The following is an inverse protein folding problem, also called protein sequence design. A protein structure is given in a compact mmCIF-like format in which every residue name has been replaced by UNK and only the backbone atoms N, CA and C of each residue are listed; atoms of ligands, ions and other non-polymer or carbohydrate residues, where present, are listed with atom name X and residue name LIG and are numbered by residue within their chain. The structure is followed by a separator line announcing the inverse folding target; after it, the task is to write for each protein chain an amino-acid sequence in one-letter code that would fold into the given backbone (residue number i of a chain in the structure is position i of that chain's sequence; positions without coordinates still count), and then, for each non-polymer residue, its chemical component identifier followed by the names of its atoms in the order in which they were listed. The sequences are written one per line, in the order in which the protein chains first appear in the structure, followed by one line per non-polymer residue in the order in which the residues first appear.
data_IF_349599731817
#
_entry.id   IF_349599731817
#
_cell.length_a   1.000
_cell.length_b   1.000
_cell.length_c   1.000
_cell.angle_alpha   90.00
_cell.angle_beta   90.00
_cell.angle_gamma   90.00
#
_symmetry.space_group_name_H-M   'P 1'
#
loop_
_entity.id
_entity.type
_entity.pdbx_description
1 polymer ?
#
# COMPACT_ATOMS: atom_id res chain seq x y z
N UNK A 1 42.52 -23.76 -41.27
CA UNK A 1 42.26 -22.52 -40.52
C UNK A 1 41.02 -21.75 -40.79
N UNK A 2 40.48 -21.54 -41.79
CA UNK A 2 39.61 -20.59 -42.13
C UNK A 2 37.65 -21.07 -41.39
N UNK A 3 37.43 -22.24 -41.12
CA UNK A 3 36.47 -22.84 -40.59
C UNK A 3 36.42 -22.65 -39.39
N UNK A 4 37.18 -22.50 -38.33
CA UNK A 4 37.65 -22.68 -37.35
C UNK A 4 37.36 -21.16 -36.70
N UNK A 5 37.75 -20.20 -38.00
CA UNK A 5 37.67 -18.44 -37.05
C UNK A 5 36.09 -18.53 -37.47
N UNK A 6 35.16 -18.89 -38.81
CA UNK A 6 33.91 -18.71 -38.71
C UNK A 6 33.04 -19.36 -37.06
N UNK A 7 33.77 -20.56 -36.35
CA UNK A 7 33.05 -21.05 -35.26
C UNK A 7 33.05 -19.92 -34.18
N UNK A 8 34.23 -19.33 -34.42
CA UNK A 8 34.89 -18.33 -33.08
C UNK A 8 33.56 -16.97 -33.03
N UNK A 9 33.71 -16.73 -34.43
CA UNK A 9 33.00 -15.46 -34.25
C UNK A 9 31.19 -15.78 -34.26
N UNK A 10 30.68 -16.59 -34.71
CA UNK A 10 29.30 -17.10 -34.17
C UNK A 10 28.99 -17.31 -32.82
N UNK A 11 30.10 -18.20 -31.89
CA UNK A 11 29.72 -18.21 -30.41
C UNK A 11 30.09 -16.91 -29.83
N UNK A 12 31.01 -15.57 -30.30
CA UNK A 12 30.82 -14.57 -29.38
C UNK A 12 29.49 -13.71 -30.09
N UNK A 13 29.32 -13.60 -31.34
CA UNK A 13 27.43 -13.10 -31.21
C UNK A 13 26.44 -13.82 -30.86
N UNK A 14 26.40 -15.02 -30.24
CA UNK A 14 25.50 -15.75 -29.36
C UNK A 14 25.62 -15.32 -28.12
N UNK A 15 26.77 -14.95 -27.56
CA UNK A 15 27.47 -14.60 -26.00
C UNK A 15 26.71 -13.18 -25.95
N UNK A 16 26.73 -12.35 -27.67
CA UNK A 16 26.09 -11.02 -26.72
C UNK A 16 24.81 -10.80 -27.13
N UNK A 17 23.61 -11.91 -27.11
CA UNK A 17 22.66 -11.46 -27.26
C UNK A 17 21.80 -12.27 -25.60
N UNK A 18 22.55 -12.64 -24.95
CA UNK A 18 22.16 -12.98 -23.97
C UNK A 18 21.90 -12.00 -22.52
N UNK A 19 22.74 -11.07 -23.18
CA UNK A 19 23.14 -9.54 -21.93
C UNK A 19 21.48 -8.71 -21.61
N UNK A 20 20.79 -8.97 -23.24
CA UNK A 20 19.99 -7.85 -23.20
C UNK A 20 17.84 -8.25 -22.72
N UNK A 21 18.55 -9.47 -21.60
CA UNK A 21 16.79 -10.05 -21.19
C UNK A 21 17.13 -10.20 -19.76
N UNK A 22 17.65 -9.20 -19.06
CA UNK A 22 17.49 -8.78 -17.33
C UNK A 22 17.35 -7.31 -17.43
N UNK A 23 16.11 -6.52 -18.06
CA UNK A 23 15.31 -5.68 -17.57
C UNK A 23 14.65 -6.42 -16.47
N UNK A 24 15.21 -6.75 -15.13
CA UNK A 24 14.68 -6.98 -14.41
C UNK A 24 13.25 -6.12 -14.41
N UNK A 25 12.04 -5.82 -14.49
CA UNK A 25 11.17 -5.01 -14.15
C UNK A 25 11.57 -4.72 -12.52
N UNK A 26 12.63 -3.50 -12.67
CA UNK A 26 12.68 -3.20 -10.90
C UNK A 26 11.52 -2.97 -10.44
N UNK A 27 11.00 -3.47 -9.52
CA UNK A 27 9.48 -2.87 -8.66
C UNK A 27 9.70 -1.47 -8.47
N UNK A 28 8.86 -0.31 -9.03
CA UNK A 28 9.47 1.13 -8.74
C UNK A 28 9.63 1.06 -7.46
N UNK A 29 11.01 1.30 -6.88
CA UNK A 29 11.29 1.77 -5.75
C UNK A 29 10.67 2.77 -5.59
N UNK A 30 9.35 2.61 -4.18
CA UNK A 30 8.72 3.71 -3.51
C UNK A 30 9.38 4.95 -3.20
N UNK A 31 10.79 4.55 -2.68
CA UNK A 31 11.58 6.22 -2.40
C UNK A 31 11.65 6.49 -3.82
N UNK A 32 11.85 6.07 -4.70
CA UNK A 32 12.30 7.03 -5.95
C UNK A 32 11.26 7.71 -6.69
N UNK A 33 10.10 7.10 -6.19
CA UNK A 33 8.81 8.32 -6.37
C UNK A 33 8.88 9.79 -6.38
N UNK A 34 9.22 10.56 -8.01
CA UNK A 34 9.35 11.78 -7.63
C UNK A 34 11.27 12.58 -7.08
N UNK A 35 11.44 11.73 -7.15
CA UNK A 35 12.86 11.81 -6.59
C UNK A 35 13.96 12.77 -7.34
N UNK A 36 13.26 12.44 -8.30
CA UNK A 36 13.99 14.03 -9.57
C UNK A 36 13.99 15.01 -9.73
N UNK A 37 12.83 15.60 -8.67
CA UNK A 37 12.35 16.96 -8.60
C UNK A 37 13.04 17.31 -7.28
N UNK A 38 13.95 18.94 -7.68
CA UNK A 38 14.62 19.38 -6.73
C UNK A 38 13.69 20.14 -5.53
N UNK A 39 12.42 20.00 -5.51
CA UNK A 39 11.47 20.08 -4.73
C UNK A 39 10.32 19.12 -4.19
N UNK A 40 10.79 18.22 -4.26
CA UNK A 40 10.58 17.10 -2.91
C UNK A 40 10.78 16.72 -2.02
N UNK A 41 10.36 16.11 -0.71
CA UNK A 41 10.64 15.68 0.22
C UNK A 41 9.90 14.61 0.45
N UNK A 42 10.63 13.35 -0.14
CA UNK A 42 9.96 12.07 0.25
C UNK A 42 10.84 11.60 1.31
N UNK A 43 9.52 10.90 2.21
CA UNK A 43 9.72 10.53 3.50
C UNK A 43 8.54 8.73 3.69
N UNK A 44 9.34 7.95 3.65
CA UNK A 44 8.60 6.92 4.52
C UNK A 44 7.59 7.03 5.82
N UNK A 45 6.40 6.89 5.87
CA UNK A 45 5.87 7.10 7.63
C UNK A 45 4.97 5.98 7.56
N UNK A 46 4.99 5.72 9.14
CA UNK A 46 4.01 4.63 9.85
C UNK A 46 2.67 5.47 9.81
N UNK A 47 1.48 5.18 9.37
CA UNK A 47 0.03 4.87 9.44
C UNK A 47 -0.27 4.77 10.68
N UNK A 48 0.07 2.78 10.21
CA UNK A 48 -0.92 2.61 11.86
C UNK A 48 -0.01 1.21 11.78
N UNK A 49 0.55 0.51 12.63
CA UNK A 49 0.74 -0.75 13.60
C UNK A 49 0.18 -1.79 13.59
N UNK A 50 -0.65 -1.74 13.95
CA UNK A 50 -1.94 -2.17 14.13
C UNK A 50 -2.05 -2.86 15.32
N UNK A 51 -1.30 -2.56 16.21
CA UNK A 51 -1.16 -2.83 18.05
C UNK A 51 -2.15 -2.79 18.86
N UNK A 52 -3.72 -1.83 18.31
CA UNK A 52 -4.10 -1.39 19.46
C UNK A 52 -5.56 -2.48 19.51
N UNK A 53 -5.98 -3.26 20.11
CA UNK A 53 -7.25 -3.55 20.02
C UNK A 53 -8.41 -2.83 19.74
N UNK A 54 -9.92 -3.37 18.96
CA UNK A 54 -10.80 -2.56 18.49
C UNK A 54 -10.31 -1.52 17.70
N UNK A 55 -9.46 -0.80 17.86
CA UNK A 55 -9.13 0.19 16.28
C UNK A 55 -9.34 -0.19 14.60
N UNK A 56 -9.68 -1.57 14.67
CA UNK A 56 -10.02 -2.27 13.12
C UNK A 56 -11.26 -3.07 13.72
N UNK A 57 -12.57 -2.27 12.38
CA UNK A 57 -13.38 -2.96 12.64
C UNK A 57 -13.76 -3.99 11.06
N UNK A 58 -14.58 -4.98 11.27
CA UNK A 58 -14.82 -6.12 10.30
C UNK A 58 -15.68 -6.15 9.91
N UNK A 59 -16.14 -6.12 8.58
CA UNK A 59 -17.48 -6.40 8.17
C UNK A 59 -17.98 -6.87 7.13
N UNK A 60 -18.91 -7.82 7.11
CA UNK A 60 -19.51 -8.76 5.98
C UNK A 60 -20.82 -8.87 5.55
N UNK A 61 -21.51 -9.09 4.58
CA UNK A 61 -22.96 -9.30 4.33
C UNK A 61 -23.06 -10.37 5.39
N UNK A 62 -24.54 -10.62 5.90
CA UNK A 62 -25.14 -11.93 7.06
C UNK A 62 -25.30 -12.63 5.95
N UNK A 63 -25.77 -12.79 4.78
CA UNK A 63 -25.61 -13.93 4.37
C UNK A 63 -24.75 -14.52 3.64
N UNK A 64 -23.61 -13.76 3.51
CA UNK A 64 -22.11 -14.27 2.78
C UNK A 64 -21.67 -15.25 3.67
N UNK A 65 -21.53 -14.82 5.30
CA UNK A 65 -20.70 -15.18 5.97
C UNK A 65 -20.58 -14.51 7.75
N UNK A 66 -19.78 -15.46 8.39
CA UNK A 66 -19.37 -14.35 9.40
C UNK A 66 -17.78 -14.18 9.34
N UNK A 67 -17.82 -13.07 9.70
CA UNK A 67 -15.98 -12.27 10.00
C UNK A 67 -15.92 -12.07 11.52
N UNK A 68 -14.74 -12.16 11.95
CA UNK A 68 -14.18 -11.53 13.23
C UNK A 68 -12.70 -11.36 13.08
N UNK A 69 -12.41 -10.34 14.02
CA UNK A 69 -11.08 -9.62 14.26
C UNK A 69 -10.22 -9.98 15.46
N UNK A 70 -9.05 -10.22 15.61
CA UNK A 70 -8.12 -9.77 17.04
C UNK A 70 -7.28 -9.80 16.94
N UNK A 71 -6.27 -9.02 17.53
CA UNK A 71 -4.50 -9.19 17.57
C UNK A 71 -4.26 -10.36 17.96
N UNK A 72 -2.66 -10.74 17.46
CA UNK A 72 -1.93 -11.92 17.65
C UNK A 72 -0.09 -11.55 17.76
N UNK A 73 -0.24 -12.09 18.81
CA UNK A 73 1.29 -11.78 19.07
C UNK A 73 1.88 -12.36 17.32
N UNK A 74 3.24 -11.41 16.92
CA UNK A 74 3.13 -11.90 15.53
C UNK A 74 4.05 -10.47 15.23
N UNK A 75 5.22 -10.70 13.93
CA UNK A 75 5.69 -9.71 13.36
C UNK A 75 6.02 -10.54 11.74
N UNK A 76 5.85 -9.99 10.59
CA UNK A 76 6.38 -10.48 9.37
C UNK A 76 8.19 -10.06 9.82
N UNK A 77 8.94 -11.24 9.25
CA UNK A 77 10.29 -11.54 9.18
C UNK A 77 11.35 -10.94 8.15
N UNK A 78 10.67 -10.25 7.34
CA UNK A 78 11.32 -9.24 6.44
C UNK A 78 11.24 -7.40 6.63
N UNK A 79 10.38 -7.27 7.55
CA UNK A 79 10.00 -6.04 8.31
C UNK A 79 10.88 -5.01 8.38
N UNK A 80 11.52 -4.11 7.86
CA UNK A 80 12.63 -3.37 8.47
C UNK A 80 12.05 -1.97 9.53
N UNK A 81 12.79 -1.78 10.73
CA UNK A 81 12.01 -0.53 11.04
C UNK A 81 12.28 0.80 10.00
N UNK A 82 11.20 1.33 10.23
CA UNK A 82 11.54 2.67 10.02
C UNK A 82 12.61 3.77 10.56
N UNK A 83 13.64 4.50 9.70
CA UNK A 83 14.20 5.40 10.43
C UNK A 83 13.86 6.67 11.44
N UNK A 84 12.94 6.90 11.76
CA UNK A 84 12.26 7.69 12.83
C UNK A 84 11.41 6.68 13.59
N UNK A 85 11.42 5.77 13.87
CA UNK A 85 11.29 4.90 14.97
C UNK A 85 12.74 4.26 15.34
N UNK A 86 13.59 4.45 14.41
CA UNK A 86 14.79 3.97 15.87
C UNK A 86 14.90 4.75 17.32
N UNK A 87 14.77 4.18 18.06
CA UNK A 87 15.05 4.76 19.70
C UNK A 87 13.75 5.14 20.15
N UNK A 88 12.69 5.01 19.32
CA UNK A 88 11.11 4.87 20.06
C UNK A 88 10.87 3.64 20.70
N UNK A 89 11.08 2.91 21.67
CA UNK A 89 10.54 1.88 22.33
C UNK A 89 8.88 1.76 22.32
N UNK A 90 8.53 1.77 20.81
CA UNK A 90 7.10 1.14 20.60
C UNK A 90 6.73 -0.15 20.16
N UNK A 91 6.06 -0.70 21.07
CA UNK A 91 5.61 -2.15 21.33
C UNK A 91 5.61 -2.34 19.85
N UNK A 92 6.12 -3.27 18.45
CA UNK A 92 5.51 -3.35 17.77
C UNK A 92 5.44 -4.98 17.11
N UNK A 93 4.63 -5.85 18.36
CA UNK A 93 4.47 -7.16 18.43
C UNK A 93 3.49 -7.82 17.75
N UNK A 94 2.82 -7.03 17.64
CA UNK A 94 1.36 -7.55 17.51
C UNK A 94 0.89 -7.51 15.65
N UNK A 95 -0.27 -8.25 15.22
CA UNK A 95 -0.31 -8.23 14.03
C UNK A 95 -2.15 -7.97 14.25
N UNK A 96 -2.82 -7.98 13.33
CA UNK A 96 -4.39 -7.83 12.45
C UNK A 96 -4.44 -8.98 12.61
N UNK A 97 -5.33 -10.23 13.20
CA UNK A 97 -5.66 -11.26 12.52
C UNK A 97 -7.00 -11.35 12.06
N UNK A 98 -7.17 -11.38 10.89
CA UNK A 98 -9.44 -11.14 10.20
C UNK A 98 -9.37 -13.20 10.28
N UNK A 99 -10.82 -13.30 10.55
CA UNK A 99 -11.00 -14.79 10.15
C UNK A 99 -12.55 -14.33 9.26
N UNK A 100 -12.33 -15.31 8.45
CA UNK A 100 -13.72 -15.68 7.19
C UNK A 100 -14.57 -16.73 7.56
N UNK A 101 -15.75 -16.80 8.22
CA UNK A 101 -16.41 -18.29 7.72
C UNK A 101 -17.33 -17.89 6.80
N UNK A 102 -16.99 -18.39 5.32
CA UNK A 102 -18.20 -18.30 4.31
C UNK A 102 -19.21 -19.56 4.46
N UNK A 103 -20.57 -18.98 4.24
CA UNK A 103 -21.98 -19.50 4.39
C UNK A 103 -22.07 -19.80 2.98
N UNK A 104 -21.49 -19.28 1.91
CA UNK A 104 -21.62 -19.98 0.33
C UNK A 104 -20.19 -19.31 -0.17
N UNK A 105 -20.41 -19.99 -1.41
CA UNK A 105 -19.61 -19.62 -2.39
C UNK A 105 -19.80 -18.37 -3.71
N UNK A 106 -19.63 -17.63 -3.87
CA UNK A 106 -19.89 -16.64 -4.57
C UNK A 106 -19.00 -15.29 -4.88
N UNK A 107 -19.56 -14.42 -4.97
CA UNK A 107 -18.59 -12.93 -5.05
C UNK A 107 -18.91 -12.65 -3.83
N UNK A 108 -18.04 -12.76 -2.67
CA UNK A 108 -18.45 -12.27 -1.22
C UNK A 108 -17.26 -11.68 -1.27
N UNK A 109 -17.86 -10.49 -0.84
CA UNK A 109 -17.02 -9.21 -0.20
C UNK A 109 -17.00 -8.74 1.29
N UNK A 110 -15.52 -8.47 2.08
CA UNK A 110 -15.61 -7.97 3.05
C UNK A 110 -14.64 -6.58 3.51
N UNK A 111 -15.21 -6.04 4.31
CA UNK A 111 -14.42 -4.58 4.35
C UNK A 111 -13.52 -4.90 5.97
N UNK A 112 -12.66 -3.97 5.95
CA UNK A 112 -11.68 -3.92 7.47
C UNK A 112 -11.37 -2.21 7.65
N UNK A 113 -12.03 -1.98 8.42
CA UNK A 113 -12.08 -0.38 8.59
C UNK A 113 -11.78 -0.12 9.83
N UNK A 114 -10.59 1.13 9.67
CA UNK A 114 -10.42 2.05 11.02
C UNK A 114 -11.36 2.28 11.55
N UNK A 115 -11.35 2.38 12.54
CA UNK A 115 -12.73 3.04 13.87
C UNK A 115 -12.56 4.73 13.62
N UNK A 116 -11.69 4.88 12.81
CA UNK A 116 -11.58 6.89 12.89
C UNK A 116 -10.57 6.61 11.16
N UNK A 117 -11.27 7.53 10.40
CA UNK A 117 -10.50 8.00 8.97
C UNK A 117 -8.78 8.37 9.61
N UNK A 118 -7.39 7.72 9.06
CA UNK A 118 -6.71 7.90 9.37
C UNK A 118 -5.96 8.45 8.05
N UNK A 119 -5.30 10.14 8.90
CA UNK A 119 -5.16 10.86 7.93
C UNK A 119 -3.48 11.13 7.93
N UNK A 120 -3.05 10.99 6.30
CA UNK A 120 -1.42 11.33 6.29
C UNK A 120 -1.07 12.61 5.74
N UNK A 121 -0.55 13.21 6.48
CA UNK A 121 0.74 13.85 5.86
C UNK A 121 1.43 14.47 4.60
N UNK A 122 1.10 16.00 4.14
CA UNK A 122 1.83 15.64 2.86
C UNK A 122 0.66 15.48 1.59
N UNK A 123 1.60 15.11 0.71
CA UNK A 123 0.94 14.67 -1.03
C UNK A 123 1.50 12.63 -0.75
N UNK A 124 0.66 11.98 -0.72
CA UNK A 124 0.49 10.72 -0.49
C UNK A 124 0.83 10.24 -1.86
N UNK A 125 2.28 9.88 -2.35
CA UNK A 125 2.73 8.61 -3.47
C UNK A 125 2.15 7.08 -3.75
N UNK A 126 2.39 6.90 -2.29
CA UNK A 126 2.33 5.18 -2.45
C UNK A 126 1.70 4.94 -0.96
N UNK A 127 1.11 3.66 -1.06
CA UNK A 127 0.79 2.86 0.60
C UNK A 127 1.04 1.34 0.08
N UNK A 128 1.75 0.86 1.47
CA UNK A 128 1.92 -0.01 1.33
C UNK A 128 1.58 -0.70 3.11
N UNK A 129 1.56 -1.93 2.71
CA UNK A 129 0.76 -2.70 3.87
C UNK A 129 1.46 -4.29 3.73
N UNK A 130 1.86 -4.81 4.96
CA UNK A 130 2.14 -6.47 5.31
C UNK A 130 0.98 -6.95 5.00
N UNK A 131 0.88 -8.46 4.65
CA UNK A 131 -0.08 -8.95 4.51
C UNK A 131 0.13 -10.49 4.71
N UNK A 132 -0.34 -11.50 5.27
CA UNK A 132 -0.13 -12.99 5.37
C UNK A 132 -1.41 -13.37 4.52
N UNK A 133 -1.65 -13.82 3.35
CA UNK A 133 -2.78 -14.01 2.89
C UNK A 133 -3.56 -15.46 2.27
N UNK A 134 -2.46 -15.98 2.81
CA UNK A 134 -2.54 -17.71 3.02
C UNK A 134 -3.17 -18.38 2.51
N UNK A 135 -2.17 -17.82 0.45
CA UNK A 135 -2.48 -18.54 -0.42
C UNK A 135 -3.99 -19.05 -1.43
N UNK A 136 -4.75 -17.31 -1.04
CA UNK A 136 -6.09 -17.34 -1.37
C UNK A 136 -5.97 -16.15 -1.97
N UNK A 137 -6.80 -16.78 -3.50
CA UNK A 137 -6.62 -15.81 -4.71
C UNK A 137 -7.78 -14.84 -4.82
N UNK A 138 -7.58 -14.37 -3.20
CA UNK A 138 -8.27 -12.78 -3.22
C UNK A 138 -8.32 -11.84 -3.71
N UNK A 139 -9.02 -10.58 -3.74
CA UNK A 139 -8.01 -9.02 -4.12
C UNK A 139 -8.02 -8.05 -3.23
N UNK A 140 -7.00 -7.62 -2.80
CA UNK A 140 -7.46 -6.60 -1.97
C UNK A 140 -7.40 -4.85 -2.68
N UNK A 141 -8.26 -4.05 -1.79
CA UNK A 141 -8.42 -2.46 -2.12
C UNK A 141 -7.86 -1.71 -0.79
N UNK A 142 -6.99 -1.14 -0.65
CA UNK A 142 -7.51 0.35 0.05
C UNK A 142 -8.58 1.15 0.04
N UNK A 143 -8.97 1.30 0.74
CA UNK A 143 -9.98 2.32 0.98
C UNK A 143 -9.53 3.23 1.42
N UNK A 144 -9.72 4.42 0.91
CA UNK A 144 -9.17 6.06 0.84
C UNK A 144 -10.26 6.82 0.64
N UNK A 145 -9.45 8.02 1.32
CA UNK A 145 -10.79 9.52 1.04
C UNK A 145 -10.07 10.62 1.54
N UNK A 146 -10.18 11.26 -0.16
CA UNK A 146 -9.66 12.53 -0.43
C UNK A 146 -9.94 14.01 0.62
N UNK A 147 -9.29 14.84 -0.59
CA UNK A 147 -9.05 16.32 0.84
C UNK A 147 -11.02 16.42 0.40
N UNK A 148 -11.61 16.57 -0.63
CA UNK A 148 -13.20 16.49 -0.29
C UNK A 148 -13.75 15.89 0.14
N UNK A 149 -13.15 14.32 0.83
CA UNK A 149 -14.06 13.71 1.59
C UNK A 149 -14.96 12.66 0.74
N UNK A 150 -14.48 12.71 -0.60
CA UNK A 150 -14.66 11.63 -1.93
C UNK A 150 -14.00 10.12 -1.48
N UNK A 151 -14.74 9.52 -1.97
CA UNK A 151 -14.14 7.72 -1.65
C UNK A 151 -13.64 7.24 -2.92
N UNK A 152 -12.40 6.59 -2.71
CA UNK A 152 -11.98 5.61 -3.70
C UNK A 152 -11.33 4.71 -3.54
N UNK A 153 -11.06 3.87 -4.24
CA UNK A 153 -10.52 2.21 -4.21
C UNK A 153 -9.29 2.20 -4.60
N UNK A 154 -8.24 1.43 -4.12
CA UNK A 154 -7.02 1.71 -4.64
C UNK A 154 -6.38 0.04 -4.60
N UNK A 155 -6.31 -0.45 -5.74
CA UNK A 155 -5.92 -1.78 -5.88
C UNK A 155 -4.56 -1.95 -5.80
N UNK A 156 -4.26 -3.25 -4.72
CA UNK A 156 -3.10 -3.56 -3.99
C UNK A 156 -2.73 -4.70 -4.31
N UNK A 157 -3.53 -5.24 -5.02
CA UNK A 157 -2.83 -6.86 -5.41
C UNK A 157 -3.86 -8.09 -5.07
N UNK A 158 -3.26 -9.77 -5.54
CA UNK A 158 -3.98 -10.86 -5.14
C UNK A 158 -3.23 -11.12 -4.06
N UNK A 159 -3.87 -12.08 -3.03
CA UNK A 159 -3.48 -12.72 -1.88
C UNK A 159 -3.04 -14.00 -1.88
N UNK A 160 -3.12 -14.30 -3.38
CA UNK A 160 -2.63 -15.47 -3.86
C UNK A 160 -1.12 -16.27 -3.54
N UNK A 161 -0.46 -16.19 -2.32
CA UNK A 161 0.92 -15.85 -1.98
C UNK A 161 0.58 -16.90 -0.49
N UNK A 162 1.56 -17.73 -0.24
CA UNK A 162 2.46 -18.00 1.10
C UNK A 162 3.52 -17.08 1.67
N UNK A 163 2.83 -16.65 3.36
CA UNK A 163 3.35 -15.68 3.65
C UNK A 163 3.23 -14.72 4.02
N UNK A 164 3.99 -13.27 4.73
CA UNK A 164 4.27 -12.82 4.47
C UNK A 164 5.02 -11.72 3.50
N UNK A 165 3.60 -10.56 2.53
CA UNK A 165 4.26 -10.30 1.56
C UNK A 165 3.81 -8.31 1.89
N UNK A 166 4.64 -7.79 1.77
CA UNK A 166 4.41 -6.34 1.64
C UNK A 166 3.77 -6.00 -0.27
N UNK A 167 2.34 -5.33 -0.07
CA UNK A 167 1.84 -4.94 -0.94
C UNK A 167 1.74 -3.26 -0.69
N UNK A 168 2.18 -3.29 -2.57
CA UNK A 168 1.95 -1.42 -2.49
C UNK A 168 1.32 -1.37 -3.79
N UNK A 169 0.12 -0.33 -3.53
CA UNK A 169 -0.27 0.88 -4.38
C UNK A 169 0.13 2.46 -4.24
N UNK A 170 0.19 2.64 -5.82
CA UNK A 170 0.28 4.25 -6.04
C UNK A 170 -0.86 4.55 -6.07
N UNK A 171 -1.13 5.69 -5.33
CA UNK A 171 -1.52 6.80 -5.81
C UNK A 171 -2.02 8.00 -6.29
N UNK A 172 -2.59 7.96 -7.51
CA UNK A 172 -2.65 8.48 -8.98
C UNK A 172 -2.76 9.53 -8.38
N UNK A 173 -1.85 10.46 -8.87
CA UNK A 173 -1.98 12.29 -9.03
C UNK A 173 -3.19 12.55 -9.48
N UNK A 174 -4.09 13.54 -8.87
CA UNK A 174 -5.07 14.15 -9.59
C UNK A 174 -4.33 15.02 -11.12
N UNK A 175 -5.01 14.96 -12.11
CA UNK A 175 -4.18 15.55 -13.04
C UNK A 175 -4.57 17.27 -13.21
N UNK A 176 -5.91 18.25 -12.61
CA UNK A 176 -6.39 19.24 -12.78
C UNK A 176 -6.44 19.59 -11.47
N UNK A 177 -6.26 18.99 -10.30
CA UNK A 177 -6.47 19.58 -8.93
C UNK A 177 -7.74 19.29 -8.83
N UNK A 178 -8.97 18.79 -10.13
CA UNK A 178 -10.38 18.76 -9.95
C UNK A 178 -10.88 17.47 -9.86
N UNK A 179 -10.07 16.57 -10.83
CA UNK A 179 -10.49 15.23 -11.38
C UNK A 179 -9.20 14.46 -10.34
N UNK A 180 -9.83 13.08 -9.35
CA UNK A 180 -9.11 11.91 -9.29
C UNK A 180 -9.00 12.14 -7.75
N UNK A 181 -8.36 11.74 -7.30
CA UNK A 181 -8.04 11.59 -6.07
C UNK A 181 -7.17 12.97 -5.69
N UNK A 182 -7.88 14.36 -5.33
CA UNK A 182 -7.40 15.44 -4.99
C UNK A 182 -6.68 15.56 -2.94
N UNK A 183 -5.47 15.87 -3.09
CA UNK A 183 -4.47 15.65 -1.75
C UNK A 183 -4.64 17.22 -1.15
N UNK A 184 -4.29 18.08 -1.85
CA UNK A 184 -4.07 19.52 -1.68
C UNK A 184 -5.48 20.53 -2.17
N UNK A 185 -5.52 21.37 -1.65
CA UNK A 185 -6.18 22.53 -2.41
C UNK A 185 -5.63 23.93 -1.99
N UNK A 186 -5.43 24.50 -2.26
CA UNK A 186 -4.86 26.11 -3.17
C UNK A 186 -5.85 26.99 -1.92
N UNK A 187 -6.88 26.82 -1.89
CA UNK A 187 -8.07 27.95 -1.30
C UNK A 187 -8.32 27.26 -0.17
N UNK A 188 -8.11 26.50 0.46
CA UNK A 188 -8.80 25.90 2.12
C UNK A 188 -7.44 25.28 3.20
N UNK A 189 -6.22 26.11 2.86
CA UNK A 189 -5.28 25.94 3.85
C UNK A 189 -4.44 24.20 4.39
N UNK A 190 -3.36 24.39 5.32
CA UNK A 190 -2.80 23.07 5.08
C UNK A 190 -3.79 22.20 6.06
N UNK A 191 -4.86 21.37 5.43
CA UNK A 191 -5.34 19.74 6.08
C UNK A 191 -4.37 19.14 5.35
N UNK A 192 -4.59 18.07 6.04
CA UNK A 192 -3.88 16.59 5.24
C UNK A 192 -4.72 16.06 4.22
N UNK A 193 -4.04 15.52 3.01
CA UNK A 193 -5.48 15.31 2.08
C UNK A 193 -6.22 14.30 1.80
N UNK A 194 -4.87 13.00 1.97
CA UNK A 194 -5.47 11.49 2.14
C UNK A 194 -5.87 11.38 3.49
N UNK A 195 -7.03 10.51 3.67
CA UNK A 195 -6.90 9.81 4.69
C UNK A 195 -7.25 8.20 4.23
N UNK A 196 -6.67 7.38 5.08
CA UNK A 196 -7.31 5.69 4.93
C UNK A 196 -8.14 5.56 5.38
N UNK A 197 -9.11 4.80 4.96
CA UNK A 197 -10.67 4.30 5.65
C UNK A 197 -10.46 3.11 6.32
N UNK A 198 -9.50 2.11 5.41
CA UNK A 198 -9.58 0.72 5.80
C UNK A 198 -9.14 -0.07 4.31
N UNK A 199 -9.55 -1.21 4.48
CA UNK A 199 -9.68 -2.37 3.09
C UNK A 199 -10.72 -3.01 2.55
N UNK A 200 -10.90 -3.12 1.87
CA UNK A 200 -11.37 -4.54 1.28
C UNK A 200 -11.30 -5.34 0.66
N UNK A 201 -11.69 -6.75 0.60
CA UNK A 201 -11.14 -7.66 -0.31
C UNK A 201 -12.34 -8.58 -0.60
N UNK A 202 -12.34 -8.61 -2.30
CA UNK A 202 -13.02 -8.99 -2.89
C UNK A 202 -12.78 -10.53 -3.42
N UNK A 203 -13.44 -11.52 -2.56
CA UNK A 203 -13.27 -12.84 -2.77
C UNK A 203 -13.21 -13.76 -4.14
N UNK A 204 -12.12 -14.49 -4.30
CA UNK A 204 -12.42 -15.30 -5.78
C UNK A 204 -13.59 -16.21 -5.72
N UNK A 205 -14.33 -16.42 -6.13
CA UNK A 205 -16.00 -17.21 -5.88
C UNK A 205 -15.55 -18.91 -6.01
N UNK A 206 -14.41 -19.38 -6.20
CA UNK A 206 -13.97 -20.27 -6.42
C UNK A 206 -13.49 -21.15 -5.03
N UNK A 207 -12.53 -19.88 -4.46
CA UNK A 207 -11.94 -19.83 -3.30
C UNK A 207 -12.43 -19.73 -1.80
N UNK A 208 -13.69 -18.88 -2.06
CA UNK A 208 -14.86 -18.33 -1.44
C UNK A 208 -15.10 -19.46 -0.36
N UNK A 209 -14.98 -20.28 0.38
CA UNK A 209 -15.44 -21.28 0.78
C UNK A 209 -14.55 -21.74 2.17
N UNK A 210 -15.56 -22.25 3.38
CA UNK A 210 -15.43 -22.68 4.24
C UNK A 210 -14.38 -21.26 5.01
N UNK A 211 -13.64 -21.95 6.57
CA UNK A 211 -13.16 -20.66 7.00
C UNK A 211 -11.34 -20.21 6.41
N UNK A 212 -11.24 -18.92 6.45
CA UNK A 212 -10.33 -18.05 5.38
C UNK A 212 -10.22 -16.84 6.47
N UNK A 213 -8.28 -17.28 6.46
CA UNK A 213 -7.68 -16.04 7.33
C UNK A 213 -6.70 -15.76 7.25
N UNK A 214 -6.41 -14.12 7.51
CA UNK A 214 -5.53 -13.11 6.62
C UNK A 214 -4.78 -12.48 7.97
N UNK A 215 -3.89 -12.11 7.75
CA UNK A 215 -3.02 -10.99 8.62
C UNK A 215 -2.61 -9.93 7.68
N UNK A 216 -2.51 -8.46 8.89
CA UNK A 216 -2.48 -7.33 8.30
C UNK A 216 -1.42 -7.30 9.52
N UNK A 217 0.16 -6.12 9.11
CA UNK A 217 0.72 -5.62 9.52
C UNK A 217 1.60 -4.07 8.99
N UNK A 218 1.45 -3.23 9.95
CA UNK A 218 2.55 -2.12 9.48
C UNK A 218 2.20 -1.12 8.07
N UNK A 219 0.72 -1.20 8.18
CA UNK A 219 0.81 0.14 7.32
C UNK A 219 1.49 1.74 7.07
N UNK A 220 2.01 1.93 5.86
CA UNK A 220 2.75 3.26 5.64
C UNK A 220 2.52 3.55 4.46
N UNK A 221 2.73 4.78 4.59
CA UNK A 221 2.94 5.67 3.04
C UNK A 221 4.03 6.05 2.77
N UNK A 222 4.19 6.66 1.86
CA UNK A 222 5.71 7.50 1.45
C UNK A 222 4.48 8.86 0.40
N UNK A 223 5.36 9.74 1.24
CA UNK A 223 4.43 11.09 0.99
C UNK A 223 5.63 12.32 1.22
N UNK A 224 5.13 13.34 0.48
CA UNK A 224 6.40 14.68 0.00
C UNK A 224 5.49 15.04 0.94
N UNK A 225 6.58 15.78 1.53
CA UNK A 225 6.20 16.91 3.12
C UNK A 225 6.72 18.13 2.47
N UNK A 226 7.39 18.27 1.17
CA UNK A 226 8.02 19.31 0.76
C UNK A 226 6.99 20.99 0.53
N UNK A 227 6.39 21.33 0.55
CA UNK A 227 4.89 21.78 0.99
C UNK A 227 4.59 22.12 2.51
N UNK A 228 4.79 21.53 3.22
CA UNK A 228 4.79 21.56 4.57
C UNK A 228 6.25 22.24 4.64
N UNK A 229 6.82 21.41 4.74
CA UNK A 229 8.74 21.92 5.29
C UNK A 229 9.60 23.32 5.04
N UNK A 230 8.62 23.13 3.47
CA UNK A 230 9.17 24.85 3.20
C UNK A 230 8.17 25.78 3.46
N UNK A 231 6.76 25.87 4.04
CA UNK A 231 5.86 26.35 3.69
C UNK A 231 6.50 28.08 5.33
N UNK A 232 6.28 28.88 4.60
CA UNK A 232 6.73 30.34 5.00
C UNK A 232 5.12 30.79 6.14
N UNK A 233 5.45 30.54 7.54
CA UNK A 233 4.25 31.08 8.14
C UNK A 233 4.86 32.38 8.06
N UNK A 234 5.41 33.42 7.18
CA UNK A 234 5.27 34.69 7.38
C UNK A 234 4.60 35.21 5.82
N UNK A 235 4.14 34.63 4.93
CA UNK A 235 4.26 34.84 3.66
C UNK A 235 2.49 35.88 3.56
N UNK A 236 2.21 36.23 3.13
CA UNK A 236 1.32 37.38 2.67
C UNK A 236 0.32 36.54 2.11
N UNK A 237 -0.66 36.97 2.73
CA UNK A 237 -2.26 36.22 2.16
C UNK A 237 -2.37 37.43 1.07
N UNK A 238 -2.10 36.99 -0.42
CA UNK A 238 -2.48 38.26 -1.30
C UNK A 238 -3.82 37.98 -1.93
N UNK A 239 -4.79 38.25 -1.26
CA UNK A 239 -6.45 38.17 -1.94
C UNK A 239 -6.36 39.21 -3.01
N UNK A 240 -5.80 39.67 -4.46
CA UNK A 240 -6.09 40.35 -5.55
C UNK A 240 -7.80 39.31 -6.19
#
# INVERSE_FOLDING_TARGET
MKKLVTFSILAVLAAGLVFAQNSSLQEPNPENVGADSAESALREVSVDKFEREGSWNVHMSADDGVITSRLFEGNPAMKEPLPDDEGKEGEDTQVLGVRVDFFRRGKNSFTIKSGRPLAIEGTTKTLSVWVCGRNQDHELYALVQDYFGRNFELYMGSLGFSGWKKLICVVPPSPDGEHGIVQSSAYYGDKPGLKIIGFRVDCNPMQARGTYYMYFDDLRAVTDLYDMENHDEDDMADNW
#
